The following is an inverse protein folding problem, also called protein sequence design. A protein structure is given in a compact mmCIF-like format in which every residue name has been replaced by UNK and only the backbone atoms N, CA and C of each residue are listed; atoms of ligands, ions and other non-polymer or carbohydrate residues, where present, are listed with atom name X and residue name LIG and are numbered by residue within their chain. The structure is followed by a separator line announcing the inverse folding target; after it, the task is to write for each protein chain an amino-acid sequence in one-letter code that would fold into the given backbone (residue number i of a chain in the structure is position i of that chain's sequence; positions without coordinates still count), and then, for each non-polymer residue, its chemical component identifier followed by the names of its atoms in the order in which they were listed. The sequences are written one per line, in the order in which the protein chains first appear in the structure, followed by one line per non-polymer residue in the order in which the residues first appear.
data_IF_429476222210
#
_entry.id   IF_429476222210
#
_cell.length_a   1.000
_cell.length_b   1.000
_cell.length_c   1.000
_cell.angle_alpha   90.00
_cell.angle_beta   90.00
_cell.angle_gamma   90.00
#
_symmetry.space_group_name_H-M   'P 1'
#
loop_
_entity.id
_entity.type
_entity.pdbx_description
1 polymer ?
#
# COMPACT_ATOMS: atom_id res chain seq x y z
N UNK A 1 -5.81 29.06 35.93
CA UNK A 1 -7.38 28.20 35.40
C UNK A 1 -5.96 27.20 34.47
N UNK A 2 -6.23 26.20 33.95
CA UNK A 2 -5.52 25.25 33.20
C UNK A 2 -5.74 24.96 31.88
N UNK A 3 -6.28 26.75 31.36
CA UNK A 3 -7.20 26.34 29.96
C UNK A 3 -6.15 27.76 29.16
N UNK A 4 -5.42 28.75 29.82
CA UNK A 4 -4.80 29.99 29.31
C UNK A 4 -3.63 29.94 28.37
N UNK A 5 -3.41 28.49 28.34
CA UNK A 5 -2.31 28.23 27.21
C UNK A 5 -2.58 27.75 25.67
N UNK A 6 -4.29 27.58 25.59
CA UNK A 6 -4.97 27.54 24.46
C UNK A 6 -5.51 28.82 23.71
N UNK A 7 -5.37 29.98 24.49
CA UNK A 7 -5.43 31.13 23.40
C UNK A 7 -4.17 31.81 23.09
N UNK A 8 -3.27 31.26 23.43
CA UNK A 8 -1.84 31.32 23.09
C UNK A 8 -1.61 30.15 21.79
N UNK A 9 -2.60 29.43 21.34
CA UNK A 9 -2.38 28.64 20.53
C UNK A 9 -3.03 28.94 19.09
N UNK A 10 -3.88 29.94 19.43
CA UNK A 10 -4.96 30.12 17.94
C UNK A 10 -4.63 31.55 17.33
N UNK A 11 -3.52 32.20 17.93
CA UNK A 11 -3.04 33.38 16.86
C UNK A 11 -1.99 32.82 16.63
N UNK A 12 -1.82 32.40 15.24
CA UNK A 12 -0.77 32.42 14.54
C UNK A 12 -1.32 33.02 13.09
N UNK A 13 -1.02 33.71 12.44
CA UNK A 13 -1.13 34.99 11.36
C UNK A 13 -0.32 33.95 10.31
N UNK A 14 -0.91 33.33 9.30
CA UNK A 14 -0.37 32.57 8.59
C UNK A 14 -0.96 31.17 8.12
N UNK A 15 -0.73 30.41 7.28
CA UNK A 15 -0.92 29.42 6.90
C UNK A 15 -0.15 28.74 7.52
N UNK A 16 -0.10 28.35 8.60
CA UNK A 16 0.74 27.22 9.44
C UNK A 16 -0.27 25.86 8.88
N UNK A 17 0.79 24.66 8.50
CA UNK A 17 0.67 23.41 8.65
C UNK A 17 0.89 22.94 9.65
N UNK A 18 -0.32 23.23 10.47
CA UNK A 18 -0.79 22.55 11.61
C UNK A 18 -0.96 21.68 12.07
N UNK A 19 -0.66 20.15 11.22
CA UNK A 19 -0.17 18.71 11.13
C UNK A 19 1.11 18.41 10.65
N UNK A 20 1.64 17.39 11.33
CA UNK A 20 2.73 16.43 10.82
C UNK A 20 2.63 16.29 9.10
N UNK A 21 1.24 16.02 8.40
CA UNK A 21 0.94 15.41 7.24
C UNK A 21 0.78 16.63 6.65
N UNK A 22 0.48 18.02 7.21
CA UNK A 22 0.79 19.34 6.20
C UNK A 22 2.12 19.27 5.91
N UNK A 23 2.67 19.94 7.09
CA UNK A 23 4.41 19.77 6.91
C UNK A 23 4.75 18.80 6.19
N UNK A 24 4.94 17.83 6.18
CA UNK A 24 5.76 16.59 4.84
C UNK A 24 4.59 16.78 3.53
N UNK A 25 3.76 17.38 3.54
CA UNK A 25 2.71 17.40 1.87
C UNK A 25 3.79 18.19 1.29
N UNK A 26 3.94 19.83 2.05
CA UNK A 26 4.21 21.12 1.58
C UNK A 26 6.03 20.76 1.28
N UNK A 27 6.49 19.76 1.89
CA UNK A 27 8.10 20.05 1.54
C UNK A 27 8.08 19.00 0.12
N UNK A 28 6.73 18.06 0.07
CA UNK A 28 7.20 17.42 -1.19
C UNK A 28 6.87 18.14 -2.68
N UNK A 29 6.75 19.49 -3.23
CA UNK A 29 6.44 19.88 -4.28
C UNK A 29 7.56 19.39 -5.08
N UNK A 30 8.16 18.31 -5.42
CA UNK A 30 8.93 18.13 -6.59
C UNK A 30 9.37 16.40 -6.72
N UNK A 31 7.71 16.20 -7.93
CA UNK A 31 8.23 15.68 -9.43
C UNK A 31 6.50 15.45 -9.50
N UNK A 32 6.48 15.40 -10.84
CA UNK A 32 4.80 14.90 -11.22
C UNK A 32 4.27 13.77 -10.46
N UNK A 33 3.57 13.49 -9.76
CA UNK A 33 2.89 12.03 -9.16
C UNK A 33 2.99 11.46 -10.40
N UNK A 34 3.73 10.08 -10.36
CA UNK A 34 3.40 9.24 -10.87
C UNK A 34 2.06 8.17 -10.21
N UNK A 35 1.00 8.17 -10.71
CA UNK A 35 -0.54 7.86 -11.07
C UNK A 35 -0.59 6.45 -10.87
N UNK A 36 0.25 5.93 -9.17
CA UNK A 36 -0.38 4.44 -9.37
C UNK A 36 -1.58 4.17 -9.80
N UNK A 37 -1.93 3.42 -11.02
CA UNK A 37 -3.13 2.99 -11.68
C UNK A 37 -3.54 1.37 -10.81
N UNK A 38 -4.63 2.00 -9.38
CA UNK A 38 -4.99 0.82 -9.03
C UNK A 38 -6.46 0.44 -9.19
N UNK A 39 -6.62 -0.88 -9.11
CA UNK A 39 -7.73 -1.56 -9.73
C UNK A 39 -8.28 -2.49 -8.87
N UNK A 40 -9.62 -2.80 -8.02
CA UNK A 40 -10.24 -3.31 -7.35
C UNK A 40 -10.82 -4.56 -8.18
N UNK A 41 -10.23 -5.42 -7.98
CA UNK A 41 -10.31 -6.88 -8.88
C UNK A 41 -11.33 -7.57 -7.89
N UNK A 42 -12.47 -8.18 -7.87
CA UNK A 42 -13.55 -8.44 -7.47
C UNK A 42 -12.54 -10.78 -7.18
N UNK A 43 -11.62 -10.38 -6.67
CA UNK A 43 -10.92 -11.89 -6.95
C UNK A 43 -11.47 -12.94 -6.35
N UNK A 44 -11.99 -12.98 -5.18
CA UNK A 44 -12.48 -13.89 -4.60
C UNK A 44 -13.96 -14.30 -4.42
N UNK A 45 -14.88 -15.23 -4.55
CA UNK A 45 -16.59 -14.76 -4.51
C UNK A 45 -16.44 -16.04 -3.36
N UNK A 46 -15.79 -16.96 -2.72
CA UNK A 46 -15.92 -17.40 -2.19
C UNK A 46 -14.75 -16.96 -0.28
N UNK A 47 -15.15 -17.31 0.81
CA UNK A 47 -14.21 -17.05 2.12
C UNK A 47 -12.55 -17.68 1.58
N UNK A 48 -11.98 -17.02 1.02
CA UNK A 48 -10.21 -17.27 0.81
C UNK A 48 -9.62 -17.95 2.34
N UNK A 49 -9.85 -19.77 2.49
CA UNK A 49 -9.42 -20.11 3.42
C UNK A 49 -8.25 -20.98 3.18
N UNK A 50 -7.83 -21.25 2.31
CA UNK A 50 -7.15 -22.02 1.19
C UNK A 50 -6.10 -21.34 1.17
N UNK A 51 -4.93 -22.32 1.56
CA UNK A 51 -3.19 -21.81 0.22
C UNK A 51 -3.59 -21.80 -0.87
N UNK A 52 -4.00 -22.77 -1.81
CA UNK A 52 -4.85 -22.99 -3.29
C UNK A 52 -5.37 -21.52 -3.56
N UNK A 53 -5.93 -21.53 -2.99
CA UNK A 53 -7.34 -20.05 -3.71
C UNK A 53 -6.37 -19.11 -3.48
N UNK A 54 -5.77 -18.58 -2.54
CA UNK A 54 -4.63 -17.40 -2.36
C UNK A 54 -3.33 -17.62 -2.75
N UNK A 55 -2.81 -18.65 -3.18
CA UNK A 55 -2.13 -18.36 -4.68
C UNK A 55 -2.48 -18.21 -5.98
N UNK A 56 -3.64 -19.09 -5.95
CA UNK A 56 -4.44 -18.60 -7.57
C UNK A 56 -4.76 -17.27 -7.41
N UNK A 57 -5.49 -16.28 -6.55
CA UNK A 57 -5.26 -14.98 -6.20
C UNK A 57 -3.86 -14.44 -6.60
N UNK A 58 -2.69 -14.79 -6.34
CA UNK A 58 -1.14 -14.03 -6.50
C UNK A 58 -0.75 -14.11 -7.61
N UNK A 59 -1.35 -15.63 -8.76
CA UNK A 59 -0.71 -15.70 -9.59
C UNK A 59 -1.34 -14.81 -11.04
N UNK A 60 -2.94 -14.68 -10.45
CA UNK A 60 -3.61 -13.48 -11.53
C UNK A 60 -3.29 -12.08 -11.08
N UNK A 61 -3.17 -11.57 -9.79
CA UNK A 61 -2.55 -10.45 -9.55
C UNK A 61 -1.22 -10.00 -10.26
N UNK A 62 -0.26 -10.69 -10.19
CA UNK A 62 1.12 -10.73 -11.00
C UNK A 62 0.92 -11.09 -12.32
N UNK A 63 0.18 -11.62 -13.49
CA UNK A 63 -0.11 -11.63 -14.65
C UNK A 63 -1.08 -9.99 -14.88
N UNK A 64 -1.63 -9.50 -14.04
CA UNK A 64 -2.42 -8.59 -14.17
C UNK A 64 -1.23 -7.22 -14.44
N UNK A 65 -0.58 -7.31 -13.20
CA UNK A 65 0.15 -6.27 -13.22
C UNK A 65 1.34 -6.24 -14.28
N UNK A 66 1.82 -7.53 -14.50
CA UNK A 66 2.65 -7.89 -15.53
C UNK A 66 2.35 -7.15 -16.93
N UNK A 67 0.74 -7.54 -17.27
CA UNK A 67 0.44 -6.68 -18.70
C UNK A 67 -0.16 -5.43 -18.51
N UNK A 68 -0.37 -4.42 -17.18
CA UNK A 68 -1.08 -3.24 -16.95
C UNK A 68 0.81 -2.84 -16.97
N UNK A 69 1.60 -2.89 -15.80
CA UNK A 69 2.64 -2.35 -15.83
C UNK A 69 3.42 -3.10 -15.71
N UNK A 70 4.39 -3.25 -16.77
CA UNK A 70 5.39 -4.10 -17.05
C UNK A 70 6.51 -3.82 -16.12
N UNK A 71 7.48 -4.70 -15.15
CA UNK A 71 8.12 -4.65 -14.64
C UNK A 71 8.10 -4.13 -13.23
N UNK A 72 6.94 -3.52 -12.78
CA UNK A 72 6.29 -3.35 -11.50
C UNK A 72 5.74 -4.74 -10.26
N UNK A 73 6.65 -4.41 -9.48
CA UNK A 73 6.73 -5.37 -8.82
C UNK A 73 4.95 -5.42 -7.94
N UNK A 74 3.52 -6.28 -8.09
CA UNK A 74 2.81 -6.32 -7.29
C UNK A 74 2.51 -6.43 -5.81
N UNK A 75 1.97 -5.10 -5.47
CA UNK A 75 1.66 -5.29 -3.66
C UNK A 75 0.37 -5.22 -3.79
N UNK A 76 -0.33 -6.27 -2.66
CA UNK A 76 -1.63 -6.63 -2.41
C UNK A 76 -1.85 -6.03 -0.82
N UNK A 77 -2.40 -5.84 -0.68
CA UNK A 77 -3.56 -5.14 0.52
C UNK A 77 -4.59 -6.13 1.01
N UNK A 78 -4.49 -6.91 2.30
CA UNK A 78 -5.71 -8.37 2.37
C UNK A 78 -5.72 -8.10 4.35
N UNK A 79 -6.83 -8.27 4.17
CA UNK A 79 -7.03 -8.41 5.66
C UNK A 79 -6.21 -9.86 6.53
N UNK A 80 -6.08 -9.79 7.86
CA UNK A 80 -5.02 -10.49 8.81
C UNK A 80 -4.94 -11.75 8.57
N UNK A 81 -5.86 -12.79 8.39
CA UNK A 81 -5.64 -14.16 8.14
C UNK A 81 -5.99 -14.56 6.21
N UNK A 82 -5.72 -13.80 5.33
CA UNK A 82 -6.01 -13.17 4.35
C UNK A 82 -4.27 -13.32 3.80
N UNK A 83 -3.51 -12.32 4.40
CA UNK A 83 -2.01 -11.71 4.59
C UNK A 83 -0.88 -12.69 5.55
N UNK A 84 -1.34 -13.87 6.44
CA UNK A 84 -0.82 -14.66 6.59
C UNK A 84 -0.74 -16.09 5.95
N UNK A 85 -1.79 -15.83 5.12
CA UNK A 85 -1.83 -17.75 4.21
C UNK A 85 -0.84 -16.69 2.67
N UNK A 86 -0.99 -15.40 2.45
CA UNK A 86 -0.38 -15.08 1.35
C UNK A 86 1.20 -14.98 1.79
N UNK A 87 1.77 -14.55 2.95
CA UNK A 87 3.00 -14.68 3.09
C UNK A 87 3.66 -16.11 3.42
N UNK A 88 2.38 -17.33 3.73
CA UNK A 88 3.36 -18.70 3.38
C UNK A 88 3.24 -18.89 2.09
N UNK A 89 2.44 -18.68 1.46
CA UNK A 89 2.52 -18.56 -0.23
C UNK A 89 4.29 -18.14 -0.28
N UNK A 90 3.88 -16.98 -0.45
CA UNK A 90 4.98 -16.19 -0.71
C UNK A 90 6.80 -16.89 -0.60
N UNK A 91 6.50 -17.18 1.11
CA UNK A 91 7.62 -17.85 1.54
C UNK A 91 8.27 -19.65 0.69
N UNK A 92 6.52 -20.35 0.49
CA UNK A 92 7.23 -21.21 -0.08
C UNK A 92 7.62 -21.68 -1.22
N UNK A 93 7.54 -20.16 -2.37
CA UNK A 93 7.74 -19.97 -3.54
C UNK A 93 8.90 -18.70 -3.73
N UNK A 94 9.78 -18.60 -3.11
CA UNK A 94 10.63 -17.28 -2.92
C UNK A 94 10.60 -16.53 -4.71
N UNK A 95 11.43 -17.72 -5.50
CA UNK A 95 11.98 -17.33 -6.58
C UNK A 95 10.40 -16.94 -7.38
N UNK A 96 9.26 -17.15 -7.44
CA UNK A 96 7.87 -16.57 -8.23
C UNK A 96 7.59 -15.26 -7.38
N UNK A 97 7.42 -14.86 -6.31
CA UNK A 97 6.49 -13.84 -5.97
C UNK A 97 7.93 -12.81 -5.21
N UNK A 98 9.27 -13.26 -4.68
CA UNK A 98 9.96 -12.25 -4.10
C UNK A 98 10.55 -12.04 -5.31
N UNK A 99 11.52 -11.15 -5.52
CA UNK A 99 12.18 -9.90 -6.51
C UNK A 99 13.71 -10.40 -6.12
N UNK A 100 14.43 -11.86 -6.83
CA UNK A 100 15.85 -11.72 -6.89
C UNK A 100 16.32 -10.75 -7.70
N UNK A 101 16.79 -9.60 -7.44
CA UNK A 101 17.92 -8.76 -8.03
C UNK A 101 19.00 -9.51 -8.83
N UNK A 102 18.72 -10.19 -10.06
CA UNK A 102 19.76 -10.37 -10.78
C UNK A 102 20.90 -9.05 -10.58
N UNK A 103 22.03 -9.25 -10.19
CA UNK A 103 23.38 -8.36 -9.63
C UNK A 103 23.75 -8.64 -11.70
#
# INVERSE_FOLDING_TARGET
MEYEWLEKVTVTDGPVDVTWSAHHASQKRGKPFEVSITSLLPLLRDQAHSVATVKHVMDKIKEIVAFLNPGQVPVIAADQPIYAVAKQVQWHWPEIYVRTSSS
#
